data_IF_547729738895
#
_entry.id   IF_547729738895
#
_cell.length_a   1.000
_cell.length_b   1.000
_cell.length_c   1.000
_cell.angle_alpha   90.00
_cell.angle_beta   90.00
_cell.angle_gamma   90.00
#
_symmetry.space_group_name_H-M   'P 1'
#
loop_
_entity.id
_entity.type
_entity.pdbx_description
1 polymer ?
#
# COMPACT_ATOMS: atom_id res chain seq x y z
N UNK A 1 -35.02 -66.72 -6.61
CA UNK A 1 -34.22 -65.45 -6.17
C UNK A 1 -33.84 -64.80 -5.41
N UNK A 2 -33.10 -65.07 -4.40
CA UNK A 2 -32.40 -63.88 -3.33
C UNK A 2 -31.25 -63.16 -3.79
N UNK A 3 -31.77 -61.79 -3.28
CA UNK A 3 -30.71 -60.65 -3.84
C UNK A 3 -30.40 -60.42 -2.35
N UNK A 4 -28.84 -60.20 -2.55
CA UNK A 4 -27.98 -60.02 -1.78
C UNK A 4 -27.91 -58.41 -1.89
N UNK A 5 -28.25 -57.49 -0.54
CA UNK A 5 -28.10 -56.38 -0.13
C UNK A 5 -26.13 -56.39 -0.08
N UNK A 6 -25.58 -55.42 -0.30
CA UNK A 6 -24.01 -55.52 0.17
C UNK A 6 -24.13 -53.58 1.24
N UNK A 7 -23.51 -53.94 1.99
CA UNK A 7 -23.96 -52.65 3.11
C UNK A 7 -22.38 -52.34 2.80
N UNK A 8 -21.79 -51.22 2.53
CA UNK A 8 -20.82 -50.42 2.08
C UNK A 8 -20.30 -50.03 3.62
N UNK A 9 -19.78 -50.09 4.22
CA UNK A 9 -19.34 -48.65 5.57
C UNK A 9 -17.89 -48.23 5.37
N UNK A 10 -18.08 -46.80 5.52
CA UNK A 10 -16.61 -45.82 5.02
C UNK A 10 -16.64 -45.85 6.41
N UNK A 11 -15.58 -46.01 7.05
CA UNK A 11 -14.75 -45.58 8.24
C UNK A 11 -13.89 -44.16 7.91
N UNK A 12 -14.61 -43.39 8.58
CA UNK A 12 -13.79 -42.06 8.41
C UNK A 12 -13.07 -42.14 9.81
N UNK A 13 -11.45 -41.70 9.51
CA UNK A 13 -10.47 -41.56 10.60
C UNK A 13 -10.15 -40.48 10.57
N UNK A 14 -10.47 -39.72 11.70
CA UNK A 14 -10.36 -38.21 11.92
C UNK A 14 -9.37 -38.17 12.86
N UNK A 15 -8.05 -37.93 12.11
CA UNK A 15 -6.75 -37.73 12.37
C UNK A 15 -6.62 -35.84 13.66
N UNK A 16 -6.77 -35.96 14.74
CA UNK A 16 -6.31 -35.09 15.38
C UNK A 16 -4.63 -34.49 15.23
N UNK A 17 -4.82 -33.38 14.54
CA UNK A 17 -3.45 -32.99 14.67
C UNK A 17 -3.39 -31.49 15.41
N UNK A 18 -2.73 -32.15 16.82
CA UNK A 18 -2.01 -31.33 17.25
C UNK A 18 -1.21 -30.46 17.28
N UNK A 19 -1.98 -28.96 17.44
CA UNK A 19 -1.02 -28.02 16.98
C UNK A 19 0.49 -27.59 17.44
N UNK A 20 1.20 -27.42 16.87
CA UNK A 20 3.16 -27.56 17.08
C UNK A 20 2.85 -26.17 18.53
N UNK A 21 3.95 -26.50 19.15
CA UNK A 21 3.92 -25.77 20.98
C UNK A 21 4.66 -24.67 20.25
N UNK A 22 5.75 -24.45 19.43
CA UNK A 22 6.57 -23.64 18.94
C UNK A 22 5.68 -22.85 17.90
N UNK A 23 5.11 -21.45 18.05
CA UNK A 23 4.94 -20.21 16.74
C UNK A 23 6.36 -19.99 16.04
N UNK A 24 6.33 -20.59 14.44
CA UNK A 24 7.56 -21.01 13.53
C UNK A 24 7.65 -19.64 13.72
N UNK A 25 9.00 -18.83 13.41
CA UNK A 25 9.08 -17.25 13.05
C UNK A 25 8.14 -17.29 11.77
N UNK A 26 7.64 -16.10 11.50
CA UNK A 26 7.18 -15.78 10.14
C UNK A 26 8.54 -16.01 8.66
N UNK A 27 7.70 -17.15 7.77
CA UNK A 27 8.28 -17.30 6.67
C UNK A 27 9.04 -16.06 6.41
N UNK A 28 8.88 -15.07 6.21
CA UNK A 28 9.57 -14.21 5.96
C UNK A 28 10.93 -13.36 7.15
N UNK A 29 10.85 -13.71 7.84
CA UNK A 29 12.40 -13.83 8.60
C UNK A 29 13.37 -14.95 7.96
N UNK A 30 12.46 -16.08 7.69
CA UNK A 30 13.35 -16.59 7.18
C UNK A 30 14.38 -16.59 6.14
N UNK A 31 13.02 -16.21 5.13
CA UNK A 31 13.63 -15.32 3.64
C UNK A 31 14.86 -14.32 3.83
N UNK A 32 14.08 -13.38 5.18
CA UNK A 32 15.59 -12.54 5.29
C UNK A 32 16.79 -12.86 6.07
N UNK A 33 16.83 -13.71 6.66
CA UNK A 33 18.22 -14.92 7.24
C UNK A 33 18.74 -15.48 5.71
N UNK A 34 17.84 -15.92 5.03
CA UNK A 34 18.52 -16.79 3.74
C UNK A 34 18.94 -15.41 2.60
N UNK A 35 18.70 -14.39 2.52
CA UNK A 35 18.71 -13.11 2.01
C UNK A 35 20.24 -12.16 2.38
N UNK A 36 20.23 -12.41 3.54
CA UNK A 36 21.72 -11.72 4.48
C UNK A 36 22.41 -13.19 4.12
N UNK A 37 22.37 -14.10 4.84
CA UNK A 37 23.03 -15.46 4.03
C UNK A 37 23.50 -15.74 2.74
N UNK A 38 22.79 -15.31 1.55
CA UNK A 38 23.65 -15.32 0.38
C UNK A 38 24.43 -14.35 0.19
N UNK A 39 24.76 -13.09 1.07
CA UNK A 39 25.89 -12.68 0.78
C UNK A 39 26.93 -12.77 2.21
N UNK A 40 27.26 -14.01 2.71
CA UNK A 40 28.01 -14.21 3.80
C UNK A 40 28.27 -15.97 4.05
N UNK A 41 27.89 -16.43 2.92
CA UNK A 41 28.77 -17.83 2.51
C UNK A 41 30.21 -17.93 2.11
N UNK A 42 30.94 -17.45 2.89
CA UNK A 42 32.23 -18.49 3.57
C UNK A 42 33.12 -18.08 4.18
N UNK A 43 32.80 -18.46 6.25
CA UNK A 43 33.51 -18.31 6.96
C UNK A 43 34.04 -20.13 7.89
N UNK A 44 35.50 -19.94 6.93
CA UNK A 44 36.36 -20.62 7.57
C UNK A 44 36.98 -19.82 8.43
N UNK A 45 37.69 -20.23 10.00
CA UNK A 45 38.82 -19.41 10.47
C UNK A 45 39.93 -19.46 9.71
N UNK A 46 40.54 -18.24 8.99
CA UNK A 46 41.47 -18.44 9.22
C UNK A 46 42.51 -17.16 9.30
N UNK A 47 43.63 -16.14 10.14
CA UNK A 47 44.14 -15.31 10.89
C UNK A 47 44.81 -14.45 9.66
N UNK A 48 44.63 -13.39 9.55
CA UNK A 48 45.16 -11.90 9.36
C UNK A 48 45.55 -12.22 7.53
N UNK A 49 44.63 -11.56 7.33
CA UNK A 49 45.12 -10.87 6.08
C UNK A 49 44.24 -9.53 5.83
N UNK A 50 44.72 -8.29 5.19
CA UNK A 50 44.18 -6.79 5.10
C UNK A 50 43.37 -7.14 3.64
N UNK A 51 42.46 -7.10 3.48
CA UNK A 51 41.12 -6.80 2.19
C UNK A 51 40.09 -5.79 2.96
N UNK A 52 39.83 -4.95 1.73
CA UNK A 52 38.80 -3.60 1.92
C UNK A 52 37.72 -4.20 1.69
N UNK A 53 36.64 -4.60 2.96
CA UNK A 53 35.40 -4.39 2.83
C UNK A 53 34.92 -3.40 1.91
N UNK A 54 34.75 -3.26 0.49
CA UNK A 54 34.25 -2.37 -0.53
C UNK A 54 33.15 -2.11 -0.37
N UNK A 55 32.29 -2.75 0.52
CA UNK A 55 31.03 -2.16 0.92
C UNK A 55 30.40 -1.28 1.92
N UNK A 56 29.76 -0.73 0.37
CA UNK A 56 29.11 0.55 1.04
C UNK A 56 28.21 0.21 2.09
N UNK A 57 27.89 1.26 3.50
CA UNK A 57 26.87 0.77 4.61
C UNK A 57 25.21 0.62 4.02
N UNK A 58 24.48 -0.41 4.66
CA UNK A 58 23.55 -0.51 4.46
C UNK A 58 22.80 -0.19 5.11
N UNK A 59 21.89 0.82 4.76
CA UNK A 59 20.91 0.93 6.01
C UNK A 59 19.90 -0.20 6.87
N UNK A 60 19.86 -0.33 8.35
CA UNK A 60 19.48 -1.78 8.78
C UNK A 60 19.00 -1.44 9.45
N UNK A 61 17.61 -2.15 9.70
CA UNK A 61 16.74 -2.14 11.02
C UNK A 61 15.77 -3.06 10.84
N UNK A 62 14.83 -2.80 12.27
CA UNK A 62 13.63 -3.99 12.37
C UNK A 62 12.55 -2.88 11.27
N UNK A 63 11.93 -3.72 9.89
CA UNK A 63 11.13 -2.85 9.30
C UNK A 63 9.60 -3.97 9.01
N UNK A 64 8.84 -3.10 8.42
CA UNK A 64 7.09 -3.77 8.58
C UNK A 64 7.03 -3.81 7.24
N UNK A 65 7.20 -4.63 6.02
CA UNK A 65 6.53 -4.15 4.65
C UNK A 65 5.17 -4.02 5.05
N UNK A 66 4.28 -4.29 5.89
CA UNK A 66 3.13 -4.08 6.01
C UNK A 66 2.25 -2.92 6.37
N UNK A 67 3.13 -2.33 7.45
CA UNK A 67 3.19 -1.08 7.48
C UNK A 67 2.27 0.39 7.11
N UNK A 68 1.70 1.14 7.52
CA UNK A 68 1.20 2.60 6.89
C UNK A 68 1.86 4.08 7.26
N UNK A 69 1.95 4.20 6.17
CA UNK A 69 2.07 5.82 6.60
C UNK A 69 0.83 6.49 6.99
N UNK A 70 1.41 7.23 7.63
CA UNK A 70 -0.07 8.87 7.83
C UNK A 70 0.25 9.21 5.95
N UNK A 71 -0.82 9.71 5.81
CA UNK A 71 -1.15 10.77 4.83
C UNK A 71 -0.52 12.10 4.10
N UNK A 72 0.07 12.65 5.66
CA UNK A 72 0.69 13.71 5.55
C UNK A 72 -0.14 15.13 5.70
N UNK A 73 -1.62 14.98 6.04
CA UNK A 73 -2.63 15.82 6.23
C UNK A 73 -2.09 16.21 7.85
N UNK A 74 -2.46 17.44 8.41
CA UNK A 74 -2.10 17.87 8.99
C UNK A 74 -3.01 19.20 9.60
N UNK A 75 -3.71 19.33 8.78
CA UNK A 75 -5.12 20.62 9.02
C UNK A 75 -6.07 20.13 8.50
N UNK A 76 -7.51 20.76 9.19
CA UNK A 76 -8.63 19.72 8.76
C UNK A 76 -9.49 20.88 8.53
N UNK A 77 -10.70 20.70 7.48
CA UNK A 77 -10.89 21.39 6.19
C UNK A 77 -12.97 20.89 6.48
N UNK A 78 -13.68 22.03 6.71
CA UNK A 78 -15.20 21.24 6.52
C UNK A 78 -15.59 21.26 4.85
N UNK A 79 -16.98 20.73 4.63
CA UNK A 79 -17.30 21.02 3.45
C UNK A 79 -17.55 21.96 2.54
N UNK A 80 -17.18 23.33 3.09
CA UNK A 80 -16.78 24.47 2.79
C UNK A 80 -15.66 24.99 2.36
N UNK A 81 -14.70 24.25 2.31
CA UNK A 81 -13.30 24.31 2.12
C UNK A 81 -12.31 25.38 2.97
N UNK A 82 -13.28 25.42 4.26
CA UNK A 82 -13.11 26.31 5.38
C UNK A 82 -11.79 25.39 6.85
N UNK A 83 -10.34 26.00 6.76
CA UNK A 83 -10.13 25.56 7.85
C UNK A 83 -10.34 25.81 9.16
N UNK A 84 -10.47 24.42 9.45
CA UNK A 84 -11.26 24.13 11.20
C UNK A 84 -10.36 23.70 12.48
N UNK A 85 -10.64 24.15 13.30
CA UNK A 85 -10.24 23.48 14.36
C UNK A 85 -10.14 21.86 14.74
N UNK A 86 -9.26 20.99 13.94
CA UNK A 86 -9.61 19.28 14.24
C UNK A 86 -9.68 18.73 15.16
N UNK A 87 -9.47 18.98 16.68
CA UNK A 87 -9.81 18.97 18.06
C UNK A 87 -11.58 19.22 18.71
N UNK A 88 -11.32 20.51 18.08
CA UNK A 88 -12.84 21.32 19.03
C UNK A 88 -13.85 20.91 17.94
N UNK A 89 -13.94 21.45 16.02
CA UNK A 89 -15.16 21.23 15.39
C UNK A 89 -15.08 20.06 14.61
N UNK A 90 -13.96 19.48 13.82
CA UNK A 90 -13.63 18.52 13.22
C UNK A 90 -13.03 17.67 13.86
N UNK A 91 -13.31 16.61 15.18
CA UNK A 91 -12.41 15.55 15.53
C UNK A 91 -12.55 14.45 14.67
N UNK A 92 -11.70 13.38 14.76
CA UNK A 92 -11.51 12.73 13.56
C UNK A 92 -11.35 12.36 12.40
N UNK A 93 -11.38 14.11 11.90
CA UNK A 93 -10.41 14.38 10.45
C UNK A 93 -9.14 13.51 10.64
N UNK A 94 -8.89 13.50 9.40
CA UNK A 94 -7.46 13.47 8.64
C UNK A 94 -6.09 14.14 9.88
N UNK A 95 -6.17 15.22 9.89
CA UNK A 95 -5.55 16.46 10.51
C UNK A 95 -5.66 16.13 12.07
N UNK A 96 -6.46 15.62 12.47
CA UNK A 96 -6.48 15.02 13.90
C UNK A 96 -5.29 14.37 14.25
N UNK A 97 -4.55 13.10 13.47
CA UNK A 97 -3.93 12.29 13.44
C UNK A 97 -2.55 12.68 12.86
N UNK A 98 -1.14 12.87 14.28
CA UNK A 98 -0.19 13.27 13.86
C UNK A 98 0.42 11.50 13.38
N UNK A 99 0.95 11.73 11.96
CA UNK A 99 2.11 10.01 12.59
C UNK A 99 1.21 9.10 13.16
N UNK A 100 -0.39 8.77 12.33
CA UNK A 100 -0.89 7.43 12.68
C UNK A 100 -1.43 7.13 11.44
N UNK A 101 -1.18 5.59 11.00
CA UNK A 101 -0.23 4.64 11.98
C UNK A 101 0.89 4.86 11.94
N UNK A 102 1.60 5.42 11.56
CA UNK A 102 3.51 5.69 11.61
C UNK A 102 3.69 6.39 10.66
N UNK A 103 4.85 7.23 11.45
CA UNK A 103 5.16 8.66 11.34
C UNK A 103 5.77 8.48 10.11
N UNK A 104 5.60 9.52 8.85
CA UNK A 104 6.01 9.71 7.22
C UNK A 104 7.86 9.35 7.25
N UNK A 105 8.91 8.72 7.00
CA UNK A 105 10.54 9.23 7.80
C UNK A 105 11.21 8.37 6.01
N UNK A 106 11.86 9.20 5.57
CA UNK A 106 12.92 8.77 4.69
C UNK A 106 14.17 9.19 4.36
N UNK A 107 14.98 8.30 4.12
CA UNK A 107 16.66 9.08 3.69
C UNK A 107 17.16 8.99 2.83
N UNK A 108 17.31 9.96 2.69
CA UNK A 108 18.00 10.36 0.69
C UNK A 108 17.74 11.85 0.27
N UNK A 109 18.25 11.94 -0.87
CA UNK A 109 18.50 11.03 -1.73
C UNK A 109 20.08 11.06 -1.54
N UNK A 110 20.58 9.70 -1.45
CA UNK A 110 21.50 9.49 -1.18
C UNK A 110 22.59 8.37 -2.22
N UNK A 111 23.97 9.46 -2.52
CA UNK A 111 24.55 9.11 -3.48
C UNK A 111 25.40 7.56 -2.87
N UNK A 112 25.18 6.55 -4.06
CA UNK A 112 26.13 4.70 -4.01
C UNK A 112 27.69 5.34 -4.10
N UNK A 113 28.42 4.97 -2.39
CA UNK A 113 29.55 5.45 -2.24
C UNK A 113 30.89 4.87 -3.44
N UNK A 114 30.47 3.69 -4.61
CA UNK A 114 31.11 3.42 -5.43
C UNK A 114 30.78 3.69 -6.80
N UNK A 115 29.18 3.94 -6.82
CA UNK A 115 28.73 4.23 -7.91
C UNK A 115 28.47 5.45 -8.15
N UNK A 116 29.15 6.71 -8.15
CA UNK A 116 28.37 7.91 -7.65
C UNK A 116 27.41 8.39 -8.75
N UNK A 117 27.28 8.04 -9.58
CA UNK A 117 25.57 8.23 -10.37
C UNK A 117 24.82 7.68 -10.04
N UNK A 118 24.70 6.71 -9.05
CA UNK A 118 23.48 6.20 -8.55
C UNK A 118 23.13 6.56 -7.53
N UNK A 119 21.81 7.23 -7.16
CA UNK A 119 21.20 7.90 -6.21
C UNK A 119 19.59 6.94 -6.10
N UNK A 120 19.93 6.83 -4.30
CA UNK A 120 18.25 6.44 -3.76
C UNK A 120 17.67 6.54 -2.48
N UNK A 121 16.70 6.43 -2.57
CA UNK A 121 16.19 7.07 -1.16
C UNK A 121 15.86 5.24 -0.53
N UNK A 122 16.00 5.53 1.08
CA UNK A 122 15.77 4.65 1.77
C UNK A 122 14.43 4.70 2.52
N UNK A 123 13.58 3.96 2.61
CA UNK A 123 12.63 3.79 3.21
C UNK A 123 12.33 3.17 4.56
N UNK A 124 12.59 3.08 5.95
CA UNK A 124 12.93 2.31 7.17
C UNK A 124 11.76 2.12 7.23
N UNK A 125 10.47 2.04 6.98
CA UNK A 125 9.72 1.70 7.48
C UNK A 125 9.06 0.41 6.94
N UNK A 126 8.91 0.25 5.76
CA UNK A 126 9.28 -0.86 4.95
C UNK A 126 10.22 -1.51 4.82
N UNK A 127 11.22 -0.88 4.49
CA UNK A 127 12.61 -2.04 4.25
C UNK A 127 12.77 -1.60 2.68
N UNK A 128 12.47 -0.44 1.88
CA UNK A 128 12.63 -0.62 0.49
C UNK A 128 13.65 0.51 0.23
N UNK A 129 13.73 0.53 -0.50
CA UNK A 129 14.78 1.70 -1.06
C UNK A 129 14.28 1.78 -2.93
N UNK A 130 14.21 2.83 -3.12
CA UNK A 130 13.69 3.64 -4.00
C UNK A 130 14.99 4.47 -5.08
N UNK A 131 14.74 4.06 -6.27
CA UNK A 131 15.70 5.46 -7.22
C UNK A 131 14.94 6.15 -6.97
N UNK A 132 16.34 7.14 -6.56
CA UNK A 132 15.55 8.62 -6.34
C UNK A 132 14.93 9.09 -7.49
N UNK A 133 15.26 8.81 -9.08
CA UNK A 133 14.42 9.51 -9.88
C UNK A 133 13.85 8.85 -10.99
N UNK A 134 12.51 9.41 -11.58
CA UNK A 134 11.92 8.49 -12.55
C UNK A 134 12.55 7.58 -13.57
N UNK A 135 12.38 6.61 -14.47
CA UNK A 135 13.29 6.32 -15.04
C UNK A 135 13.70 7.24 -16.62
N UNK A 136 14.83 7.12 -16.85
CA UNK A 136 15.45 7.68 -18.02
C UNK A 136 16.01 9.10 -16.92
N UNK A 137 15.90 9.68 -15.89
CA UNK A 137 16.09 10.73 -15.51
C UNK A 137 17.39 10.23 -14.67
N UNK A 138 18.18 11.42 -14.28
CA UNK A 138 19.35 10.92 -13.08
C UNK A 138 19.93 12.25 -12.91
N UNK A 139 21.16 11.99 -11.55
CA UNK A 139 21.45 13.03 -10.43
C UNK A 139 20.69 13.12 -9.58
N UNK A 140 21.21 14.08 -8.37
CA UNK A 140 20.72 13.72 -6.77
C UNK A 140 19.26 14.95 -6.88
N UNK A 141 19.03 15.98 -7.71
CA UNK A 141 18.11 16.52 -8.02
C UNK A 141 17.17 16.36 -9.04
N UNK A 142 17.18 14.93 -9.90
CA UNK A 142 16.83 14.77 -11.10
C UNK A 142 16.70 15.66 -12.26
N UNK A 143 17.70 16.14 -12.73
CA UNK A 143 18.30 17.48 -13.67
C UNK A 143 18.66 17.29 -14.67
N UNK A 144 19.24 14.92 -14.12
CA UNK A 144 20.05 14.80 -16.12
C UNK A 144 18.87 13.85 -16.71
N UNK A 145 19.00 14.04 -17.46
CA UNK A 145 17.75 13.07 -18.66
C UNK A 145 16.41 13.59 -18.75
N UNK A 146 15.85 12.69 -18.91
CA UNK A 146 14.17 12.90 -19.36
C UNK A 146 13.77 11.96 -19.13
N UNK A 147 12.55 11.52 -18.42
CA UNK A 147 11.60 10.74 -18.04
C UNK A 147 11.48 9.72 -19.12
N UNK A 148 11.41 8.03 -19.25
CA UNK A 148 11.43 7.67 -20.57
C UNK A 148 10.09 6.70 -19.91
N UNK A 149 8.61 6.94 -20.47
CA UNK A 149 7.66 6.38 -20.56
C UNK A 149 7.15 5.31 -21.09
N UNK A 150 7.17 3.97 -20.79
CA UNK A 150 7.15 2.44 -21.35
C UNK A 150 5.65 2.14 -21.33
N UNK A 151 5.26 1.02 -21.98
CA UNK A 151 4.09 0.34 -21.86
C UNK A 151 3.98 -1.02 -21.18
N UNK A 152 3.18 -1.56 -20.78
CA UNK A 152 3.18 -2.86 -19.81
C UNK A 152 3.99 -3.94 -20.94
N UNK A 153 3.57 -4.28 -21.87
CA UNK A 153 4.59 -5.08 -22.75
C UNK A 153 6.36 -4.95 -23.31
N UNK A 154 6.66 -3.33 -23.04
CA UNK A 154 8.05 -3.16 -23.09
C UNK A 154 8.73 -3.76 -21.99
N UNK A 155 8.28 -3.23 -20.69
CA UNK A 155 8.90 -2.94 -19.42
C UNK A 155 8.84 -4.69 -19.04
N UNK A 156 7.82 -5.44 -19.49
CA UNK A 156 7.78 -7.02 -19.31
C UNK A 156 8.79 -7.77 -20.13
N UNK A 157 9.10 -7.08 -21.06
CA UNK A 157 10.25 -7.58 -22.23
C UNK A 157 11.75 -7.02 -21.29
N UNK A 158 12.03 -6.40 -20.57
CA UNK A 158 13.20 -5.51 -20.03
C UNK A 158 14.15 -4.78 -21.39
N UNK A 159 12.63 -4.07 -21.94
CA UNK A 159 13.39 -2.92 -22.23
C UNK A 159 14.60 -2.50 -21.97
N UNK A 160 15.65 -1.31 -22.51
CA UNK A 160 16.19 -0.05 -22.17
C UNK A 160 14.80 0.65 -21.70
N UNK A 161 15.29 1.37 -20.44
CA UNK A 161 14.57 2.45 -19.62
C UNK A 161 13.09 1.65 -18.53
N UNK A 162 13.61 -0.14 -18.71
CA UNK A 162 12.61 -0.60 -17.92
C UNK A 162 13.35 -0.28 -16.14
N UNK A 163 12.59 -1.20 -15.17
CA UNK A 163 13.20 -1.31 -13.64
C UNK A 163 14.36 -2.55 -14.19
N UNK A 164 14.17 -3.49 -14.59
CA UNK A 164 14.85 -4.22 -15.46
C UNK A 164 16.09 -4.28 -15.22
N UNK A 165 16.01 -3.24 -16.07
CA UNK A 165 17.41 -2.73 -16.92
C UNK A 165 18.78 -2.36 -15.80
N UNK A 166 18.05 -1.77 -14.38
CA UNK A 166 18.61 -1.03 -13.63
C UNK A 166 19.92 -2.60 -13.16
N UNK A 167 19.10 -3.80 -13.31
CA UNK A 167 20.15 -4.92 -12.59
C UNK A 167 20.99 -5.81 -13.59
N UNK A 168 21.06 -4.94 -14.30
CA UNK A 168 22.44 -5.41 -15.39
C UNK A 168 23.13 -4.25 -15.36
N UNK A 169 23.43 -3.42 -14.51
CA UNK A 169 23.86 -2.01 -14.73
C UNK A 169 25.15 -1.83 -14.09
N UNK A 170 26.33 -1.43 -13.88
CA UNK A 170 27.75 -1.44 -13.29
C UNK A 170 28.18 -2.65 -13.40
N UNK A 171 28.20 -3.22 -14.75
CA UNK A 171 29.25 -4.78 -14.72
C UNK A 171 28.20 -5.94 -14.50
N UNK A 172 27.02 -5.68 -13.67
CA UNK A 172 26.35 -7.00 -13.52
C UNK A 172 26.17 -6.69 -11.77
N UNK A 173 26.57 -5.56 -11.65
CA UNK A 173 26.16 -5.58 -9.87
C UNK A 173 25.46 -5.00 -9.41
N UNK A 174 24.41 -4.15 -10.79
CA UNK A 174 23.40 -3.14 -10.54
C UNK A 174 23.11 -1.85 -9.64
N UNK A 175 22.28 -0.94 -10.40
CA UNK A 175 22.32 0.21 -9.86
C UNK A 175 22.40 0.06 -7.97
N UNK A 176 22.96 1.00 -7.65
CA UNK A 176 23.40 1.10 -6.37
C UNK A 176 24.02 -0.31 -5.51
N UNK A 177 24.53 -1.31 -6.46
CA UNK A 177 24.72 -2.35 -5.48
C UNK A 177 23.84 -3.43 -5.72
N UNK A 178 22.50 -3.09 -6.75
CA UNK A 178 21.19 -4.26 -6.04
C UNK A 178 21.04 -4.35 -7.82
N UNK A 179 20.65 -5.87 -7.58
CA UNK A 179 20.28 -6.77 -8.70
C UNK A 179 18.83 -6.70 -8.78
N UNK A 180 17.79 -6.43 -7.69
CA UNK A 180 16.14 -6.85 -7.28
C UNK A 180 15.42 -5.92 -7.96
N UNK A 181 16.01 -4.36 -8.51
CA UNK A 181 14.68 -3.59 -9.09
C UNK A 181 13.77 -4.18 -9.83
N UNK A 182 12.75 -3.42 -9.26
CA UNK A 182 11.16 -3.95 -9.83
C UNK A 182 10.53 -2.56 -10.00
N UNK A 183 9.19 -3.24 -10.62
CA UNK A 183 8.08 -2.03 -10.39
C UNK A 183 7.32 -2.10 -9.65
N UNK A 184 7.29 -1.34 -8.62
CA UNK A 184 6.67 -1.43 -7.46
C UNK A 184 4.66 -2.12 -7.59
N UNK A 185 4.36 -2.74 -6.47
CA UNK A 185 2.78 -2.91 -6.31
C UNK A 185 2.65 -1.49 -6.41
N UNK A 186 1.13 -1.35 -6.49
CA UNK A 186 -0.25 -0.27 -6.36
C UNK A 186 0.28 -0.01 -4.82
N UNK A 187 -0.16 -0.90 -3.98
CA UNK A 187 0.05 0.14 -1.99
C UNK A 187 1.93 0.39 -1.92
N UNK A 188 3.19 -0.19 -2.62
CA UNK A 188 3.63 0.00 -2.45
C UNK A 188 4.04 1.49 -3.14
N UNK A 189 3.49 2.04 -4.46
CA UNK A 189 4.12 3.37 -4.93
C UNK A 189 2.87 4.06 -4.28
N UNK A 190 1.49 3.96 -3.66
CA UNK A 190 1.05 4.52 -2.54
C UNK A 190 1.43 4.77 -1.67
N UNK A 191 2.57 4.20 -0.74
CA UNK A 191 3.02 4.73 0.46
C UNK A 191 3.56 5.44 0.66
N UNK A 192 4.26 5.91 -0.88
CA UNK A 192 5.14 7.28 -1.15
C UNK A 192 4.20 8.95 -1.08
N UNK A 193 3.04 8.43 -1.42
CA UNK A 193 1.95 9.47 -1.97
C UNK A 193 1.75 10.61 -0.69
N UNK A 194 2.15 11.67 -0.59
CA UNK A 194 1.90 12.57 0.66
C UNK A 194 0.98 13.35 0.10
N UNK A 195 -0.50 13.79 0.88
CA UNK A 195 -1.80 13.68 -0.05
C UNK A 195 -1.95 15.30 0.71
N UNK A 196 -0.80 16.49 0.92
CA UNK A 196 -1.73 17.44 1.00
C UNK A 196 -0.15 18.09 0.72
N UNK A 197 0.97 17.55 -0.08
CA UNK A 197 2.48 18.48 -0.94
C UNK A 197 1.65 18.30 -2.89
N UNK A 198 2.33 19.49 -2.78
CA UNK A 198 1.94 19.57 -4.72
C UNK A 198 3.61 19.02 -4.99
N UNK A 199 4.09 18.85 -5.96
CA UNK A 199 3.27 17.28 -5.93
C UNK A 199 3.08 16.32 -4.65
N UNK A 200 2.27 15.77 -5.08
CA UNK A 200 1.54 14.57 -3.84
C UNK A 200 2.62 13.75 -3.44
N UNK A 201 4.06 14.15 -2.78
CA UNK A 201 4.86 13.24 -2.79
C UNK A 201 5.86 14.53 -1.52
N UNK A 202 6.54 13.77 -0.72
CA UNK A 202 7.72 14.12 0.24
C UNK A 202 8.80 15.12 -0.87
N UNK A 203 9.05 16.40 -1.10
CA UNK A 203 9.62 17.14 -2.15
C UNK A 203 11.14 17.17 -1.40
N UNK A 204 11.08 16.75 -0.38
CA UNK A 204 12.15 16.96 0.90
C UNK A 204 13.57 15.95 0.19
N UNK A 205 12.80 14.51 0.16
CA UNK A 205 13.20 13.24 -0.33
C UNK A 205 13.04 13.16 -1.14
N UNK A 206 12.30 13.76 -2.33
CA UNK A 206 11.91 13.07 -3.46
C UNK A 206 11.67 14.43 -4.59
N UNK A 207 12.94 14.12 -5.30
CA UNK A 207 12.78 15.99 -6.37
C UNK A 207 11.45 15.73 -7.08
N UNK A 208 11.12 17.25 -6.67
CA UNK A 208 9.92 17.32 -7.28
C UNK A 208 9.55 17.61 -9.20
N UNK A 209 10.92 17.57 -10.11
CA UNK A 209 10.72 17.58 -11.26
C UNK A 209 10.94 16.19 -11.94
N UNK A 210 10.67 15.25 -11.37
CA UNK A 210 9.92 13.75 -11.60
C UNK A 210 8.64 13.89 -11.68
N UNK A 211 7.48 14.49 -10.95
CA UNK A 211 6.33 14.24 -10.49
C UNK A 211 5.20 15.24 -11.03
N UNK A 212 5.73 15.51 -12.15
CA UNK A 212 4.54 16.62 -12.74
C UNK A 212 3.89 16.32 -14.00
N UNK A 213 3.09 15.95 -14.12
CA UNK A 213 1.73 15.65 -15.44
C UNK A 213 2.31 14.20 -15.76
N UNK A 214 2.36 13.13 -14.75
CA UNK A 214 2.57 11.85 -15.29
C UNK A 214 2.39 10.55 -14.57
N UNK A 215 1.56 9.91 -15.11
CA UNK A 215 0.97 8.91 -14.24
C UNK A 215 2.08 7.80 -14.40
N UNK A 216 2.34 6.91 -12.99
CA UNK A 216 3.02 6.28 -12.79
C UNK A 216 2.70 4.80 -13.04
N UNK A 217 3.52 3.53 -13.46
CA UNK A 217 2.79 2.45 -13.82
C UNK A 217 3.67 1.45 -12.11
N UNK A 218 2.33 0.66 -12.06
CA UNK A 218 2.39 -0.18 -10.56
C UNK A 218 2.94 -1.44 -11.58
N UNK A 219 3.02 -2.89 -10.71
CA UNK A 219 2.95 -3.92 -11.03
C UNK A 219 1.82 -4.66 -10.70
N UNK A 220 0.55 -3.92 -10.68
CA UNK A 220 -0.48 -4.76 -9.89
C UNK A 220 -1.61 -4.56 -11.09
N UNK A 221 -2.18 -5.33 -12.26
CA UNK A 221 -2.79 -5.88 -12.95
C UNK A 221 -4.25 -5.62 -12.28
N UNK A 222 -4.90 -5.06 -13.22
CA UNK A 222 -6.44 -4.61 -12.84
C UNK A 222 -7.43 -6.35 -13.38
N UNK A 223 -7.60 -6.58 -12.18
CA UNK A 223 -7.76 -9.07 -12.01
C UNK A 223 -9.30 -8.40 -12.87
N UNK A 224 -9.94 -7.35 -13.01
CA UNK A 224 -11.49 -7.18 -13.49
C UNK A 224 -11.06 -6.65 -15.37
N UNK A 225 -10.23 -6.13 -15.57
CA UNK A 225 -9.86 -5.76 -16.51
C UNK A 225 -8.41 -5.94 -16.85
N UNK A 226 -8.37 -7.66 -17.50
CA UNK A 226 -6.96 -7.92 -18.18
C UNK A 226 -6.32 -7.68 -18.82
N UNK A 227 -6.45 -6.38 -19.81
CA UNK A 227 -6.21 -5.53 -20.65
C UNK A 227 -5.65 -4.22 -19.96
N UNK A 228 -5.84 -4.40 -18.54
CA UNK A 228 -4.88 -3.00 -17.46
C UNK A 228 -4.40 -3.09 -16.29
N UNK A 229 -3.69 -1.85 -16.09
CA UNK A 229 -2.79 -2.20 -15.25
C UNK A 229 -3.16 -0.47 -14.10
N UNK A 230 -3.02 -0.84 -12.81
CA UNK A 230 -3.31 0.33 -12.16
C UNK A 230 -2.07 1.11 -12.28
N UNK A 231 -2.39 2.08 -11.86
CA UNK A 231 -1.49 3.43 -11.95
C UNK A 231 -1.53 4.28 -11.12
N UNK A 232 -0.45 5.18 -10.59
CA UNK A 232 -0.83 6.07 -9.46
C UNK A 232 -0.44 7.46 -10.17
N UNK A 233 -1.67 8.68 -10.57
CA UNK A 233 -1.06 10.15 -10.72
C UNK A 233 -0.53 10.72 -9.41
N UNK A 234 0.87 11.41 -9.87
CA UNK A 234 1.27 12.11 -8.21
C UNK A 234 1.17 13.76 -8.53
N UNK A 235 -0.02 14.05 -10.11
CA UNK A 235 0.36 15.26 -10.48
C UNK A 235 -0.45 16.11 -10.18
N UNK A 236 -0.62 17.63 -10.65
CA UNK A 236 -0.57 19.01 -9.83
C UNK A 236 -1.30 19.71 -10.83
N UNK A 237 -1.80 19.26 -11.90
CA UNK A 237 -2.33 20.26 -13.31
C UNK A 237 -4.02 19.77 -12.95
N UNK A 238 -4.61 20.78 -12.81
CA UNK A 238 -6.00 20.24 -12.65
C UNK A 238 -6.61 20.08 -14.33
N UNK A 239 -7.68 19.07 -14.86
CA UNK A 239 -8.66 18.28 -13.43
C UNK A 239 -7.36 17.24 -12.88
N UNK A 240 -6.04 17.22 -13.27
CA UNK A 240 -5.71 15.78 -13.10
C UNK A 240 -4.85 16.11 -11.21
N UNK A 241 -4.93 14.63 -10.54
CA UNK A 241 -5.12 14.56 -9.25
C UNK A 241 -4.71 13.72 -9.17
N UNK A 242 -4.10 13.49 -7.29
CA UNK A 242 -3.64 12.21 -6.74
C UNK A 242 -5.12 10.83 -7.48
N UNK A 243 -4.79 10.16 -7.87
CA UNK A 243 -6.01 9.06 -8.27
C UNK A 243 -5.12 7.59 -8.67
N UNK A 244 -5.34 6.65 -7.93
CA UNK A 244 -5.24 5.33 -7.92
C UNK A 244 -6.17 4.74 -9.29
N UNK A 245 -6.01 4.45 -10.63
CA UNK A 245 -6.72 4.35 -11.45
C UNK A 245 -6.22 2.96 -12.59
N UNK A 246 -7.20 2.49 -13.08
CA UNK A 246 -7.31 1.69 -13.75
C UNK A 246 -6.76 1.95 -15.46
N UNK A 247 -5.51 1.84 -16.07
CA UNK A 247 -5.15 2.27 -16.93
C UNK A 247 -4.80 1.08 -18.09
N UNK A 248 -5.02 1.27 -19.62
CA UNK A 248 -4.63 0.22 -20.35
C UNK A 248 -3.14 -0.18 -20.45
N UNK A 249 -2.73 -1.48 -20.46
CA UNK A 249 -1.24 -2.03 -20.69
C UNK A 249 -0.88 -1.06 -21.77
N UNK A 250 -0.90 -0.96 -23.17
CA UNK A 250 -0.98 -0.45 -23.82
C UNK A 250 -0.17 1.20 -23.88
N UNK A 251 -0.65 1.60 -22.86
CA UNK A 251 -0.29 3.24 -22.68
C UNK A 251 0.71 3.49 -21.97
N UNK A 252 1.77 4.37 -22.45
CA UNK A 252 3.42 4.39 -22.08
C UNK A 252 2.89 5.89 -20.78
N UNK A 253 3.22 4.75 -19.67
CA UNK A 253 4.02 5.39 -18.23
C UNK A 253 5.20 5.75 -17.37
N UNK A 254 5.58 6.28 -16.77
CA UNK A 254 6.44 6.31 -16.01
C UNK A 254 6.59 5.30 -15.40
N UNK A 255 7.99 5.52 -15.21
CA UNK A 255 8.87 4.23 -13.93
C UNK A 255 9.04 4.90 -13.25
N UNK A 256 9.13 4.27 -12.27
CA UNK A 256 9.41 4.36 -10.75
C UNK A 256 9.65 3.07 -10.19
N UNK A 257 11.14 2.58 -10.04
CA UNK A 257 11.34 1.56 -9.57
C UNK A 257 11.89 1.18 -8.32
N UNK A 258 11.70 -0.01 -7.73
CA UNK A 258 12.13 -0.35 -6.26
C UNK A 258 12.49 -1.40 -6.26
N UNK A 259 13.52 -1.06 -4.96
CA UNK A 259 13.97 -2.91 -4.57
C UNK A 259 13.62 -2.93 -2.85
N UNK A 260 13.87 -4.30 -3.00
CA UNK A 260 13.58 -4.63 -1.50
C UNK A 260 12.66 -6.00 -1.55
N UNK A 261 11.90 -6.33 -0.27
CA UNK A 261 10.61 -7.74 -0.12
C UNK A 261 9.84 -7.01 -0.91
N UNK A 262 8.97 -7.87 -1.03
CA UNK A 262 7.78 -7.54 -1.58
C UNK A 262 6.74 -7.11 -0.15
N UNK A 263 5.56 -6.84 -0.53
CA UNK A 263 4.73 -6.46 0.26
C UNK A 263 4.16 -7.72 1.20
N UNK A 264 3.96 -8.46 2.05
CA UNK A 264 3.28 -9.72 2.74
C UNK A 264 1.67 -9.76 2.25
N UNK A 265 1.52 -11.02 2.01
CA UNK A 265 -0.32 -10.89 1.84
C UNK A 265 -1.07 -10.48 3.10
N UNK A 266 -2.28 -10.24 2.33
CA UNK A 266 -2.91 -9.84 3.30
C UNK A 266 -3.09 -11.01 4.41
N UNK A 267 -3.20 -10.56 6.22
CA UNK A 267 -3.36 -11.41 7.13
C UNK A 267 -4.59 -10.74 8.08
N UNK A 268 -5.42 -11.72 8.02
CA UNK A 268 -6.16 -11.30 8.64
C UNK A 268 -6.99 -12.42 9.96
N UNK A 269 -7.50 -11.74 10.91
CA UNK A 269 -7.66 -12.27 11.86
C UNK A 269 -9.35 -12.05 12.66
N UNK A 270 -10.49 -12.49 12.22
CA UNK A 270 -12.22 -12.33 13.33
C UNK A 270 -11.62 -12.63 14.53
N UNK A 271 -12.16 -11.26 15.10
CA UNK A 271 -11.84 -11.61 16.88
C UNK A 271 -13.73 -12.14 17.36
N UNK A 272 -14.20 -12.42 16.53
CA UNK A 272 -15.69 -12.82 17.20
C UNK A 272 -16.26 -12.02 17.94
N UNK A 273 -16.04 -10.81 17.79
CA UNK A 273 -16.91 -9.89 18.25
C UNK A 273 -17.57 -8.25 17.86
N UNK A 274 -17.12 -8.40 15.85
CA UNK A 274 -17.59 -8.11 15.35
C UNK A 274 -16.37 -7.21 14.69
N UNK A 275 -14.92 -7.30 14.66
CA UNK A 275 -13.97 -6.60 14.83
C UNK A 275 -13.00 -7.62 13.88
N UNK A 276 -11.83 -7.32 13.10
CA UNK A 276 -11.34 -7.52 12.21
C UNK A 276 -10.05 -7.25 12.45
N UNK A 277 -9.05 -7.84 12.98
CA UNK A 277 -7.68 -7.41 13.25
C UNK A 277 -6.98 -7.88 11.97
N UNK A 278 -6.07 -6.42 11.62
CA UNK A 278 -5.22 -6.76 10.68
C UNK A 278 -4.30 -6.97 10.94
N UNK A 279 -2.70 -8.32 10.83
CA UNK A 279 -1.67 -8.25 11.46
C UNK A 279 -0.56 -7.89 10.96
N UNK A 280 -0.63 -7.25 9.89
CA UNK A 280 0.06 -6.56 8.69
C UNK A 280 0.21 -5.22 9.23
N UNK A 281 -0.93 -4.56 9.24
CA UNK A 281 -0.60 -2.99 9.75
C UNK A 281 -0.89 -2.98 11.46
N UNK A 282 -1.24 -3.93 11.84
CA UNK A 282 -1.93 -3.43 13.61
C UNK A 282 -3.02 -2.75 13.75
N UNK A 283 -3.97 -2.31 12.67
CA UNK A 283 -4.91 -1.51 12.63
C UNK A 283 -6.35 -2.88 12.81
N UNK A 284 -7.01 -2.56 13.80
CA UNK A 284 -8.43 -3.47 14.14
C UNK A 284 -9.57 -2.76 13.10
N UNK A 285 -10.63 -3.26 12.41
CA UNK A 285 -11.64 -2.83 11.27
C UNK A 285 -12.87 -3.54 12.59
N UNK A 286 -14.17 -2.49 11.92
CA UNK A 286 -15.12 -2.79 12.28
C UNK A 286 -15.83 -3.87 10.57
N UNK A 287 -16.09 -5.11 11.18
CA UNK A 287 -16.57 -5.97 10.09
C UNK A 287 -17.60 -5.83 9.36
N UNK A 288 -18.20 -4.88 9.45
CA UNK A 288 -19.52 -4.45 8.49
C UNK A 288 -19.41 -3.41 8.11
N UNK A 289 -19.76 -3.09 6.91
CA UNK A 289 -19.98 -1.88 6.73
C UNK A 289 -21.14 -0.77 7.41
N UNK A 290 -20.91 0.41 7.87
CA UNK A 290 -22.36 1.00 8.40
C UNK A 290 -23.21 1.17 8.23
N UNK A 291 -23.82 0.28 9.25
CA UNK A 291 -25.38 0.52 9.15
C UNK A 291 -26.14 -0.99 8.55
N UNK A 292 -24.87 -1.94 8.72
CA UNK A 292 -24.95 -3.37 8.29
C UNK A 292 -25.19 -3.67 9.81
N UNK A 293 -26.23 -4.63 10.36
CA UNK A 293 -26.50 -5.41 11.97
C UNK A 293 -25.65 -6.23 11.87
N UNK A 294 -25.55 -7.35 12.63
CA UNK A 294 -25.09 -8.41 13.35
C UNK A 294 -24.48 -9.07 12.26
N UNK A 295 -23.70 -9.83 11.78
CA UNK A 295 -23.13 -10.99 10.57
C UNK A 295 -23.10 -10.19 9.27
N UNK A 296 -23.26 -8.69 9.53
CA UNK A 296 -23.23 -7.70 8.41
C UNK A 296 -24.72 -7.84 7.05
N UNK A 297 -24.77 -8.78 7.70
CA UNK A 297 -26.33 -8.83 6.77
C UNK A 297 -27.98 -8.30 7.62
N UNK A 298 -29.15 -8.72 7.22
CA UNK A 298 -30.49 -7.80 7.83
C UNK A 298 -30.26 -6.59 7.54
N UNK A 299 -29.99 -5.63 7.49
CA UNK A 299 -30.02 -4.26 7.02
C UNK A 299 -28.92 -3.98 5.82
N UNK A 300 -29.49 -2.75 5.20
CA UNK A 300 -28.85 -2.27 4.20
C UNK A 300 -27.91 -1.51 4.89
N UNK A 301 -26.71 -0.91 4.37
CA UNK A 301 -25.59 -0.10 4.44
C UNK A 301 -26.11 1.15 4.50
N UNK A 302 -25.47 1.79 5.43
CA UNK A 302 -26.63 3.57 5.75
C UNK A 302 -24.84 4.36 4.58
N UNK A 303 -25.79 4.93 3.79
CA UNK A 303 -24.95 6.11 3.20
C UNK A 303 -25.37 7.48 3.54
N UNK A 304 -24.42 8.08 4.43
CA UNK A 304 -24.41 9.32 4.77
C UNK A 304 -23.42 10.50 4.15
N UNK A 305 -22.97 11.52 4.39
CA UNK A 305 -22.25 12.35 3.92
C UNK A 305 -21.07 12.67 4.88
N UNK A 306 -19.69 13.30 4.55
CA UNK A 306 -18.51 12.87 5.05
C UNK A 306 -18.86 13.07 6.59
N UNK A 307 -19.43 14.34 6.73
CA UNK A 307 -19.35 14.95 8.70
C UNK A 307 -19.70 13.88 8.99
N UNK A 308 -21.04 13.29 9.08
CA UNK A 308 -21.43 12.43 9.19
C UNK A 308 -21.53 11.44 9.35
N UNK A 309 -20.23 10.71 8.27
CA UNK A 309 -19.44 9.56 8.86
C UNK A 309 -18.30 9.25 9.77
N UNK A 310 -17.82 10.50 9.84
CA UNK A 310 -16.77 11.17 10.90
C UNK A 310 -17.64 10.79 12.46
N UNK A 311 -18.24 11.56 12.33
CA UNK A 311 -19.12 11.67 13.41
C UNK A 311 -19.70 10.00 13.69
N UNK A 312 -20.32 9.27 13.10
CA UNK A 312 -20.90 7.72 12.73
C UNK A 312 -19.51 7.34 13.83
N UNK A 313 -18.56 7.01 12.75
CA UNK A 313 -17.31 6.28 13.19
C UNK A 313 -16.87 7.08 15.11
N UNK A 314 -16.74 7.87 15.18
CA UNK A 314 -16.39 8.59 16.61
C UNK A 314 -17.49 8.02 17.72
N UNK A 315 -18.44 7.75 17.22
CA UNK A 315 -19.76 7.47 18.18
C UNK A 315 -19.75 6.16 18.18
N UNK A 316 -19.18 5.71 17.94
CA UNK A 316 -19.43 3.88 17.19
C UNK A 316 -19.00 3.27 18.42
N UNK A 317 -20.07 2.66 19.19
CA UNK A 317 -19.81 1.44 20.18
C UNK A 317 -20.04 0.44 20.30
N UNK A 318 -18.57 -0.31 19.48
CA UNK A 318 -17.81 -1.64 19.37
C UNK A 318 -16.82 -2.09 20.07
N UNK A 319 -17.10 -3.19 21.04
CA UNK A 319 -16.11 -3.69 21.24
C UNK A 319 -14.72 -3.10 22.30
N UNK A 320 -16.00 -2.08 23.04
CA UNK A 320 -14.89 -1.23 24.05
C UNK A 320 -13.61 -0.22 23.83
N UNK A 321 -14.31 0.16 22.30
CA UNK A 321 -12.63 0.72 21.27
C UNK A 321 -13.39 2.22 21.13
N UNK A 322 -12.04 3.33 20.59
CA UNK A 322 -12.73 4.51 20.68
C UNK A 322 -12.32 4.26 18.55
N UNK A 323 -13.23 4.73 18.00
CA UNK A 323 -13.44 4.27 16.69
C UNK A 323 -13.08 5.56 16.01
N UNK A 324 -12.53 5.51 14.72
CA UNK A 324 -12.60 6.97 14.07
C UNK A 324 -12.77 5.99 12.72
N UNK A 325 -13.08 7.42 11.68
CA UNK A 325 -13.05 7.51 9.82
C UNK A 325 -11.52 6.69 8.95
N UNK A 326 -11.07 5.73 8.64
CA UNK A 326 -9.91 5.37 8.40
C UNK A 326 -9.61 6.46 7.27
N UNK A 327 -8.40 7.17 7.74
CA UNK A 327 -7.52 8.02 6.45
C UNK A 327 -7.46 7.03 5.04
N UNK A 328 -7.26 7.57 3.88
CA UNK A 328 -6.91 6.90 2.74
C UNK A 328 -5.92 5.98 2.17
N UNK A 329 -4.98 6.07 3.29
CA UNK A 329 -3.80 4.97 3.21
C UNK A 329 -4.50 3.56 3.65
N UNK A 330 -4.96 3.79 5.27
CA UNK A 330 -5.08 2.93 6.36
C UNK A 330 -6.60 2.31 4.70
N UNK A 331 -7.69 2.55 4.67
CA UNK A 331 -9.06 1.90 3.50
C UNK A 331 -8.00 1.23 2.57
N UNK A 332 -7.13 1.76 2.15
CA UNK A 332 -6.18 1.33 0.74
C UNK A 332 -6.00 -0.04 1.00
N UNK A 333 -5.10 -0.01 2.72
CA UNK A 333 -4.63 -1.56 3.33
C UNK A 333 -5.41 -2.62 2.51
N UNK A 334 -6.69 -2.72 2.63
CA UNK A 334 -7.60 -3.91 3.05
C UNK A 334 -8.43 -4.04 1.58
N UNK A 335 -7.48 -3.13 0.37
CA UNK A 335 -8.03 -3.89 -0.92
C UNK A 335 -7.07 -4.45 -1.27
N UNK A 336 -8.26 -5.32 -1.97
CA UNK A 336 -8.14 -6.74 -2.61
C UNK A 336 -8.04 -6.55 -4.57
N UNK A 337 -7.09 -6.10 -4.87
CA UNK A 337 -6.72 -5.90 -6.41
C UNK A 337 -6.86 -7.34 -7.18
N UNK A 338 -6.70 -8.47 -6.28
CA UNK A 338 -6.70 -9.89 -7.13
C UNK A 338 -8.29 -10.45 -7.50
N UNK A 339 -8.89 -9.37 -7.23
CA UNK A 339 -10.42 -10.54 -7.34
C UNK A 339 -10.71 -10.03 -8.43
N UNK A 340 -11.14 -10.79 -9.65
CA UNK A 340 -11.64 -10.78 -10.62
C UNK A 340 -13.19 -10.68 -11.18
N UNK A 341 -13.82 -10.67 -10.33
CA UNK A 341 -14.94 -10.95 -10.13
C UNK A 341 -15.71 -9.19 -10.14
N UNK A 342 -16.23 -9.30 -11.38
CA UNK A 342 -16.84 -7.89 -11.53
C UNK A 342 -17.48 -7.23 -10.33
N UNK A 343 -18.93 -8.15 -10.38
CA UNK A 343 -19.77 -7.82 -8.91
C UNK A 343 -19.09 -7.86 -7.49
N UNK A 344 -18.16 -8.42 -7.59
CA UNK A 344 -18.02 -8.33 -6.16
C UNK A 344 -17.15 -7.47 -5.91
N UNK A 345 -16.89 -6.85 -4.49
CA UNK A 345 -16.61 -5.50 -4.00
C UNK A 345 -14.64 -6.26 -3.91
N UNK A 346 -13.27 -5.33 -4.33
CA UNK A 346 -12.48 -5.01 -4.27
C UNK A 346 -11.56 -5.66 -2.79
N UNK A 347 -11.99 -6.56 -1.74
CA UNK A 347 -11.80 -6.99 -0.40
C UNK A 347 -11.77 -8.51 -0.34
N UNK A 348 -11.13 -8.48 0.72
CA UNK A 348 -11.39 -10.42 1.02
C UNK A 348 -12.79 -10.48 1.89
N UNK A 349 -13.78 -10.87 1.29
CA UNK A 349 -14.84 -11.45 1.55
C UNK A 349 -15.12 -12.52 2.57
N UNK A 350 -13.91 -12.98 3.17
CA UNK A 350 -14.28 -14.04 4.14
C UNK A 350 -13.87 -13.31 5.40
N UNK A 351 -13.74 -12.38 5.26
CA UNK A 351 -13.49 -11.26 6.34
C UNK A 351 -14.15 -10.17 6.43
N UNK A 352 -14.47 -9.55 5.39
CA UNK A 352 -15.41 -8.46 5.36
C UNK A 352 -16.64 -9.47 4.51
N UNK A 353 -18.16 -10.30 5.04
CA UNK A 353 -18.62 -10.87 4.25
C UNK A 353 -19.53 -9.28 3.85
N UNK A 354 -20.39 -9.53 2.72
CA UNK A 354 -21.58 -8.56 2.51
C UNK A 354 -20.90 -6.94 2.54
N UNK A 355 -19.83 -6.80 2.36
CA UNK A 355 -19.43 -5.53 1.97
C UNK A 355 -19.67 -4.72 1.07
N UNK A 356 -20.73 -3.62 0.98
CA UNK A 356 -21.27 -2.95 0.22
C UNK A 356 -20.47 -2.62 -1.22
N UNK A 357 -20.80 -2.90 -2.10
CA UNK A 357 -20.28 -2.46 -3.77
C UNK A 357 -20.66 -0.89 -3.51
N UNK A 358 -19.47 -0.58 -3.52
CA UNK A 358 -19.89 1.22 -3.43
C UNK A 358 -18.91 1.67 -2.96
N UNK A 359 -18.70 3.07 -3.19
CA UNK A 359 -17.99 4.40 -2.43
C UNK A 359 -17.97 4.27 -1.16
N UNK A 360 -16.73 4.31 -0.78
CA UNK A 360 -16.13 4.44 0.98
C UNK A 360 -15.68 5.69 1.30
N UNK A 361 -15.98 6.54 2.50
CA UNK A 361 -15.69 7.60 2.91
C UNK A 361 -14.32 7.08 3.30
N UNK A 362 -13.45 8.37 3.45
CA UNK A 362 -12.27 8.40 4.13
C UNK A 362 -11.85 9.61 4.88
N UNK A 363 -11.18 9.67 6.19
CA UNK A 363 -11.24 11.03 6.52
C UNK A 363 -10.21 12.23 6.30
N UNK A 364 -9.35 11.53 5.14
CA UNK A 364 -8.51 12.47 3.90
C UNK A 364 -9.12 13.26 3.02
N UNK A 365 -8.91 14.74 3.37
CA UNK A 365 -9.36 15.75 2.35
C UNK A 365 -8.75 16.23 1.21
N UNK A 366 -9.36 16.38 0.51
CA UNK A 366 -8.84 16.45 -1.26
C UNK A 366 -8.10 17.56 -1.26
N UNK A 367 -6.73 17.45 -1.21
CA UNK A 367 -6.37 19.11 -1.58
C UNK A 367 -6.62 19.86 -2.49
N UNK A 368 -6.49 19.90 -3.56
CA UNK A 368 -6.86 20.56 -4.85
C UNK A 368 -7.89 20.70 -4.90
N UNK A 369 -9.18 20.40 -3.71
CA UNK A 369 -10.34 21.37 -2.99
C UNK A 369 -10.67 20.92 -2.15
N UNK A 370 -10.81 21.73 -1.32
CA UNK A 370 -11.10 21.24 0.12
C UNK A 370 -12.16 20.88 0.66
N UNK A 371 -13.25 21.13 -0.23
CA UNK A 371 -14.80 20.43 0.39
C UNK A 371 -14.76 19.30 -0.63
N UNK A 372 -14.08 18.53 -1.06
CA UNK A 372 -13.96 17.05 -1.23
C UNK A 372 -13.24 16.49 -0.57
N UNK A 373 -13.53 15.28 -0.08
CA UNK A 373 -12.48 14.16 0.57
C UNK A 373 -12.47 13.10 -0.42
N UNK A 374 -11.40 12.24 -0.18
CA UNK A 374 -10.55 11.19 -0.63
C UNK A 374 -11.94 9.56 -0.47
N UNK A 375 -11.85 9.04 -1.53
CA UNK A 375 -12.76 8.05 -1.19
C UNK A 375 -12.43 6.55 -1.70
N UNK A 376 -12.74 5.67 -1.74
CA UNK A 376 -12.15 4.27 -2.40
C UNK A 376 -13.62 3.47 -2.88
N UNK A 377 -13.17 3.14 -4.10
CA UNK A 377 -14.76 2.67 -4.70
C UNK A 377 -13.87 1.13 -5.22
N UNK A 378 -15.10 0.57 -3.91
CA UNK A 378 -14.84 -1.08 -3.49
C UNK A 378 -15.08 -1.86 -4.82
N UNK A 379 -16.01 -1.34 -5.77
CA UNK A 379 -16.24 -2.26 -7.16
C UNK A 379 -14.99 -2.54 -7.96
N UNK A 380 -13.80 -1.69 -7.53
CA UNK A 380 -12.70 -1.87 -8.58
C UNK A 380 -11.29 -1.61 -7.74
N UNK A 381 -11.37 -0.86 -6.42
CA UNK A 381 -10.40 -0.78 -6.00
C UNK A 381 -9.47 1.10 -6.25
N UNK A 382 -10.21 1.57 -6.95
CA UNK A 382 -9.94 3.22 -7.45
C UNK A 382 -9.82 3.97 -5.99
N UNK A 383 -9.17 5.18 -6.51
CA UNK A 383 -9.05 6.07 -5.17
C UNK A 383 -9.81 7.17 -6.60
N UNK A 384 -10.19 8.00 -5.43
CA UNK A 384 -11.19 8.92 -6.00
C UNK A 384 -11.49 10.12 -5.04
N UNK A 385 -11.94 11.46 -5.84
CA UNK A 385 -12.21 12.59 -4.79
C UNK A 385 -13.55 13.01 -5.26
N UNK A 386 -14.31 13.55 -4.28
CA UNK A 386 -15.78 13.33 -3.99
C UNK A 386 -16.33 14.54 -3.04
N UNK A 387 -16.98 14.91 -3.36
CA UNK A 387 -17.76 16.42 -2.16
C UNK A 387 -18.45 15.85 -1.30
N UNK A 388 -17.56 16.50 -0.11
CA UNK A 388 -18.43 16.23 1.41
C UNK A 388 -19.29 16.41 1.98
N UNK A 389 -20.58 16.74 1.14
CA UNK A 389 -21.84 16.83 1.17
C UNK A 389 -22.50 15.69 0.62
N UNK A 390 -21.99 14.69 -0.50
CA UNK A 390 -22.41 13.46 -0.66
C UNK A 390 -22.45 12.34 0.29
N UNK A 391 -23.49 11.30 -0.46
CA UNK A 391 -23.58 10.34 0.35
C UNK A 391 -23.03 9.04 0.04
N UNK A 392 -22.04 8.39 0.84
CA UNK A 392 -21.15 7.13 0.55
C UNK A 392 -21.32 6.14 1.79
N UNK A 393 -20.94 5.07 2.04
CA UNK A 393 -21.21 4.24 2.72
C UNK A 393 -19.63 4.41 3.40
N UNK A 394 -19.08 3.94 4.89
CA UNK A 394 -18.10 4.01 5.14
C UNK A 394 -17.99 2.40 6.38
N UNK A 395 -16.14 2.24 6.46
CA UNK A 395 -15.95 1.48 7.39
C UNK A 395 -15.22 1.81 8.65
N UNK A 396 -15.13 1.81 9.77
CA UNK A 396 -14.60 2.49 10.39
C UNK A 396 -13.30 1.58 11.26
N UNK A 397 -12.01 1.92 11.85
CA UNK A 397 -11.04 1.97 12.12
C UNK A 397 -10.83 2.09 13.80
N UNK A 398 -9.94 0.97 14.28
CA UNK A 398 -9.30 1.61 15.73
C UNK A 398 -7.69 1.16 15.32
N UNK A 399 -6.86 1.55 16.52
CA UNK A 399 -5.62 0.99 16.77
C UNK A 399 -6.16 -0.61 17.57
N UNK A 400 -5.49 -1.28 17.52
CA UNK A 400 -5.41 -2.78 18.51
C UNK A 400 -4.91 -2.74 19.78
#
# INVERSE_FOLDING_TARGET
>A
MYKYFLFIFIFSFFFCIKAPTKLDPPYVILQYLQNINSASGQGQEDQGNNSNSSQCPAPAGPFNPGAIFDTGQTLCWDGSAIAQDCALVLPGSDGSFSNVPNARNFVGPTQHCKFTSDYTIFDPLHGLTWKACAQGQTGSDCAGGVVVPMNWADVNAGLPGSCAELNTLNGGEGYAGRTNWRIPAARELASIVHYTNNPHIDNAFFPSKTFTGTSYMTSTADAKIAANEWAINLAITPPANVRISSIAQATPLALRCVSGNAMPAPSFVDQADGTIRDLNTGLLWSQCTEGQGAGCAFTAPTSMDWNAARGNCNGKVLAGRVWRLPNVNELLSIVDYSNAVLMLPAIDSTFFPLTANGLYWTSTTYDSNKSFAIGIFFSTGAVLANDKSGNMVTRCVTTF
#
